data_IF_614588505742
#
_entry.id   IF_614588505742
#
_cell.length_a   1.000
_cell.length_b   1.000
_cell.length_c   1.000
_cell.angle_alpha   90.00
_cell.angle_beta   90.00
_cell.angle_gamma   90.00
#
_symmetry.space_group_name_H-M   'P 1'
#
loop_
_entity.id
_entity.type
_entity.pdbx_description
1 polymer ?
#
# COMPACT_ATOMS: atom_id res chain seq x y z
N UNK A 1 2.84 -54.18 -14.12
CA UNK A 1 2.53 -52.89 -13.69
C UNK A 1 4.20 -53.03 -12.74
N UNK A 2 4.87 -52.27 -13.75
CA UNK A 2 6.81 -51.88 -12.99
C UNK A 2 6.17 -50.71 -12.06
N UNK A 3 6.31 -51.02 -10.80
CA UNK A 3 6.36 -50.18 -9.93
C UNK A 3 8.17 -49.85 -9.40
N UNK A 4 8.78 -49.66 -10.30
CA UNK A 4 10.64 -49.20 -9.67
C UNK A 4 9.77 -47.67 -8.53
N UNK A 5 11.19 -48.00 -7.82
CA UNK A 5 11.52 -46.96 -7.56
C UNK A 5 11.82 -45.49 -8.14
N UNK A 6 11.30 -44.75 -9.49
CA UNK A 6 11.51 -43.89 -10.13
C UNK A 6 12.19 -42.49 -9.18
N UNK A 7 13.23 -42.24 -10.44
CA UNK A 7 14.32 -40.62 -9.44
C UNK A 7 13.38 -39.98 -9.00
N UNK A 8 13.82 -39.44 -7.65
CA UNK A 8 12.55 -38.60 -7.06
C UNK A 8 12.76 -37.37 -8.18
N UNK A 9 11.55 -36.62 -8.34
CA UNK A 9 11.31 -35.81 -9.60
C UNK A 9 11.49 -34.35 -8.36
N UNK A 10 12.87 -33.52 -8.75
CA UNK A 10 12.47 -32.50 -8.15
C UNK A 10 11.46 -31.57 -8.30
N UNK A 11 10.20 -31.05 -8.04
CA UNK A 11 9.76 -29.77 -8.04
C UNK A 11 10.04 -28.47 -7.57
N UNK A 12 10.41 -27.91 -8.81
CA UNK A 12 10.83 -26.07 -8.59
C UNK A 12 9.85 -25.22 -8.45
N UNK A 13 9.33 -24.44 -7.71
CA UNK A 13 8.41 -23.14 -7.81
C UNK A 13 9.33 -22.40 -8.03
N UNK A 14 8.52 -20.90 -8.56
CA UNK A 14 9.67 -19.81 -8.39
C UNK A 14 9.59 -19.38 -6.76
N UNK A 15 10.23 -18.84 -6.29
CA UNK A 15 9.95 -18.04 -5.22
C UNK A 15 9.48 -16.61 -5.19
N UNK A 16 8.78 -15.85 -4.22
CA UNK A 16 8.12 -14.84 -4.52
C UNK A 16 9.54 -13.60 -4.50
N UNK A 17 10.46 -13.30 -4.91
CA UNK A 17 11.71 -13.45 -5.38
C UNK A 17 12.36 -13.20 -6.30
N UNK A 18 12.05 -14.72 -6.96
CA UNK A 18 11.87 -15.20 -8.37
C UNK A 18 11.12 -14.54 -9.55
N UNK A 19 9.69 -14.63 -8.50
CA UNK A 19 8.73 -13.89 -9.74
C UNK A 19 8.87 -12.35 -9.83
N UNK A 20 9.69 -12.00 -8.99
CA UNK A 20 9.31 -10.17 -9.62
C UNK A 20 10.49 -10.05 -10.54
N UNK A 21 11.10 -10.89 -10.91
CA UNK A 21 11.92 -10.78 -12.39
C UNK A 21 11.22 -11.01 -13.11
N UNK A 22 10.02 -11.50 -13.66
CA UNK A 22 9.13 -11.85 -14.59
C UNK A 22 7.99 -10.90 -14.77
N UNK A 23 7.49 -9.99 -15.77
CA UNK A 23 6.72 -9.41 -16.13
C UNK A 23 5.49 -9.79 -15.32
N UNK A 24 5.12 -8.36 -14.80
CA UNK A 24 3.65 -8.59 -14.21
C UNK A 24 2.55 -7.71 -14.78
N UNK A 25 1.95 -8.32 -15.41
CA UNK A 25 0.49 -8.06 -16.28
C UNK A 25 -0.51 -7.50 -15.41
N UNK A 26 -0.76 -7.87 -14.06
CA UNK A 26 -1.62 -7.05 -13.60
C UNK A 26 -1.69 -5.43 -13.31
N UNK A 27 -0.40 -5.07 -13.24
CA UNK A 27 -0.40 -3.29 -13.60
C UNK A 27 -0.78 -3.22 -14.98
N UNK A 28 -0.75 -3.62 -16.07
CA UNK A 28 -1.48 -3.39 -17.30
C UNK A 28 -2.83 -3.51 -17.44
N UNK A 29 -3.41 -4.25 -16.74
CA UNK A 29 -4.86 -4.66 -16.89
C UNK A 29 -5.47 -3.81 -15.57
N UNK A 30 -4.68 -3.13 -14.45
CA UNK A 30 -5.24 -1.97 -13.54
C UNK A 30 -5.30 -0.95 -14.50
N UNK A 31 -4.16 -0.53 -15.02
CA UNK A 31 -4.39 0.87 -16.06
C UNK A 31 -5.13 0.98 -17.20
N UNK A 32 -5.05 -0.12 -17.81
CA UNK A 32 -6.26 -0.67 -18.73
C UNK A 32 -7.95 -0.20 -17.81
N UNK A 33 -7.71 -0.79 -16.98
CA UNK A 33 -9.46 -0.70 -16.09
C UNK A 33 -9.47 0.51 -15.92
N UNK A 34 -8.82 0.98 -15.23
CA UNK A 34 -8.67 3.03 -14.82
C UNK A 34 -8.93 3.62 -16.03
N UNK A 35 -8.39 3.69 -17.15
CA UNK A 35 -8.58 4.21 -18.54
C UNK A 35 -9.88 3.93 -18.97
N UNK A 36 -10.13 2.84 -18.68
CA UNK A 36 -11.63 2.50 -19.76
C UNK A 36 -13.18 3.49 -18.63
N UNK A 37 -12.47 3.36 -17.38
CA UNK A 37 -13.58 4.31 -15.99
C UNK A 37 -13.36 5.39 -16.53
N UNK A 38 -12.15 6.28 -16.49
CA UNK A 38 -12.15 7.46 -17.06
C UNK A 38 -12.87 7.88 -18.31
N UNK A 39 -12.60 7.02 -19.24
CA UNK A 39 -13.39 7.44 -20.44
C UNK A 39 -15.04 7.04 -20.55
N UNK A 40 -15.38 6.16 -19.73
CA UNK A 40 -16.49 6.12 -20.03
C UNK A 40 -18.10 6.55 -18.08
N UNK A 41 -16.84 6.71 -17.47
CA UNK A 41 -17.74 6.83 -16.06
C UNK A 41 -17.82 8.30 -15.87
N UNK A 42 -18.41 9.48 -15.20
CA UNK A 42 -18.66 10.64 -15.02
C UNK A 42 -17.11 10.80 -14.16
N UNK A 43 -16.77 11.91 -14.19
CA UNK A 43 -15.48 11.97 -12.46
C UNK A 43 -15.60 11.93 -11.49
N UNK A 44 -16.80 12.42 -10.77
CA UNK A 44 -17.46 11.85 -9.53
C UNK A 44 -17.70 10.52 -9.51
N UNK A 45 -18.39 10.00 -10.60
CA UNK A 45 -18.37 8.34 -10.43
C UNK A 45 -17.15 7.85 -9.83
N UNK A 46 -16.29 7.94 -10.87
CA UNK A 46 -14.67 7.66 -10.87
C UNK A 46 -13.96 7.74 -9.31
N UNK A 47 -14.21 8.71 -9.14
CA UNK A 47 -13.86 9.54 -7.78
C UNK A 47 -14.51 8.62 -6.49
N UNK A 48 -16.14 8.43 -6.49
CA UNK A 48 -16.75 7.98 -5.42
C UNK A 48 -16.96 6.16 -5.08
N UNK A 49 -15.80 5.31 -6.57
CA UNK A 49 -15.80 3.92 -6.72
C UNK A 49 -14.25 4.21 -5.97
N UNK A 50 -13.31 5.31 -6.38
CA UNK A 50 -11.92 4.95 -5.39
C UNK A 50 -11.81 5.38 -4.28
N UNK A 51 -12.72 6.02 -3.79
CA UNK A 51 -13.00 6.95 -2.28
C UNK A 51 -13.69 5.08 -1.35
N UNK A 52 -14.54 4.59 -2.29
CA UNK A 52 -15.22 3.60 -1.27
C UNK A 52 -14.34 2.28 -1.27
N UNK A 53 -13.16 1.95 -2.11
CA UNK A 53 -12.16 1.20 -2.44
C UNK A 53 -11.40 1.60 -0.85
N UNK A 54 -11.25 2.80 -0.72
CA UNK A 54 -10.06 3.51 0.14
C UNK A 54 -11.03 3.05 1.78
N UNK A 55 -12.59 2.98 2.09
CA UNK A 55 -12.92 3.14 2.79
C UNK A 55 -13.06 1.37 3.35
N UNK A 56 -13.69 0.79 2.23
CA UNK A 56 -13.41 -0.72 2.84
C UNK A 56 -12.11 -0.94 3.07
N UNK A 57 -10.70 -0.91 2.95
CA UNK A 57 -9.77 -1.33 3.30
C UNK A 57 -9.49 -0.90 4.46
N UNK A 58 -9.65 0.31 4.38
CA UNK A 58 -9.57 1.43 5.93
C UNK A 58 -10.35 0.51 6.86
N UNK A 59 -11.16 0.05 6.57
CA UNK A 59 -12.03 -0.66 7.35
C UNK A 59 -11.67 -2.13 8.13
N UNK A 60 -10.91 -3.18 6.79
CA UNK A 60 -10.14 -3.95 6.75
C UNK A 60 -9.15 -4.05 7.74
N UNK A 61 -8.18 -2.48 7.53
CA UNK A 61 -7.04 -2.67 8.40
C UNK A 61 -7.31 -2.59 10.08
N UNK A 62 -8.61 -1.23 10.11
CA UNK A 62 -8.66 -1.21 11.67
C UNK A 62 -8.81 -2.43 12.46
N UNK A 63 -9.81 -3.53 11.69
CA UNK A 63 -10.42 -4.64 12.53
C UNK A 63 -8.75 -5.44 12.46
N UNK A 64 -7.76 -5.52 11.64
CA UNK A 64 -6.61 -5.99 11.62
C UNK A 64 -5.83 -5.76 12.72
N UNK A 65 -5.24 -4.23 12.77
CA UNK A 65 -4.78 -3.62 13.23
C UNK A 65 -5.46 -3.67 15.05
N UNK A 66 -6.31 -3.39 15.24
CA UNK A 66 -6.50 -3.87 16.76
C UNK A 66 -6.64 -2.44 17.29
N UNK A 67 -6.62 -2.65 18.41
CA UNK A 67 -6.33 -1.52 19.87
C UNK A 67 -4.62 -1.61 20.32
N UNK A 68 -4.55 -0.42 21.15
CA UNK A 68 -3.09 -0.36 21.50
C UNK A 68 -2.74 1.29 21.23
N UNK A 69 -1.25 1.04 21.39
CA UNK A 69 -0.72 2.34 21.36
C UNK A 69 -0.20 2.71 20.03
N UNK A 70 -0.37 4.32 19.52
CA UNK A 70 -0.01 4.50 18.36
C UNK A 70 1.05 3.48 17.45
N UNK A 71 2.20 3.92 18.16
CA UNK A 71 3.29 3.16 18.25
C UNK A 71 3.23 1.79 17.21
N UNK A 72 2.19 1.30 17.91
CA UNK A 72 2.17 -0.57 18.23
C UNK A 72 0.88 -0.65 16.82
N UNK A 73 -0.19 0.01 16.44
CA UNK A 73 -0.91 0.27 15.46
C UNK A 73 -0.39 0.80 14.05
N UNK A 74 0.88 1.47 14.18
CA UNK A 74 1.06 1.90 13.34
C UNK A 74 2.54 1.31 12.80
N UNK A 75 3.11 0.37 13.31
CA UNK A 75 3.41 -0.82 12.91
C UNK A 75 2.98 -2.55 12.45
N UNK A 76 1.90 -2.07 13.04
CA UNK A 76 0.87 -3.16 12.39
C UNK A 76 0.16 -2.93 10.83
N UNK A 77 0.32 -1.33 10.99
CA UNK A 77 -0.46 -0.99 9.77
C UNK A 77 1.15 -0.74 8.22
N UNK A 78 1.78 -0.71 9.23
CA UNK A 78 3.04 -0.90 7.93
C UNK A 78 3.64 -2.18 7.50
N UNK A 79 3.17 -3.72 8.53
CA UNK A 79 3.74 -5.09 8.32
C UNK A 79 2.20 -5.22 7.00
N UNK A 80 0.88 -5.00 7.17
CA UNK A 80 -0.12 -5.30 6.32
C UNK A 80 0.47 -5.02 5.41
N UNK A 81 0.85 -3.22 5.13
CA UNK A 81 1.33 -2.73 3.81
C UNK A 81 2.50 -3.55 3.02
N UNK A 82 3.12 -3.93 4.04
CA UNK A 82 4.50 -5.08 3.34
C UNK A 82 4.28 -6.31 2.77
N UNK A 83 2.90 -6.58 3.49
CA UNK A 83 2.01 -7.89 2.66
C UNK A 83 1.82 -7.33 1.62
N UNK A 84 1.09 -6.50 0.96
CA UNK A 84 1.09 -6.21 0.05
C UNK A 84 1.88 -5.48 -1.64
N UNK A 85 3.02 -5.63 -0.66
CA UNK A 85 3.75 -5.06 -1.55
C UNK A 85 4.66 -3.57 -0.89
N UNK A 86 4.22 -3.33 -0.63
CA UNK A 86 5.62 -1.98 -0.52
C UNK A 86 6.33 -2.13 0.82
N UNK A 87 7.32 -1.25 0.13
CA UNK A 87 8.66 -1.28 1.26
C UNK A 87 8.54 0.14 2.58
N UNK A 88 7.48 -0.55 3.31
CA UNK A 88 7.40 0.62 4.41
C UNK A 88 7.62 0.46 5.31
N UNK A 89 8.09 1.45 5.97
CA UNK A 89 8.66 1.79 7.37
C UNK A 89 8.25 2.65 8.49
N UNK A 90 8.17 2.48 9.16
CA UNK A 90 7.56 3.57 10.29
C UNK A 90 8.10 3.65 11.46
N UNK A 91 8.72 5.05 11.76
CA UNK A 91 9.41 5.29 13.09
C UNK A 91 9.04 7.06 13.62
N UNK A 92 9.44 7.28 14.62
CA UNK A 92 9.39 8.25 15.21
C UNK A 92 10.00 9.71 15.11
N UNK A 93 9.22 10.47 14.68
CA UNK A 93 9.68 11.83 14.79
C UNK A 93 10.63 11.97 15.97
N UNK A 94 11.49 13.67 15.17
CA UNK A 94 12.37 14.08 16.55
C UNK A 94 11.04 14.94 17.47
N UNK A 95 9.87 15.61 16.91
CA UNK A 95 9.15 15.93 17.99
C UNK A 95 8.24 15.21 19.04
N UNK A 96 9.16 14.09 19.25
CA UNK A 96 8.51 13.16 20.09
C UNK A 96 7.10 12.61 20.01
N UNK A 97 5.60 13.32 19.19
CA UNK A 97 4.78 13.36 19.09
C UNK A 97 4.16 12.51 17.69
N UNK A 98 4.86 12.73 16.43
CA UNK A 98 4.70 12.64 15.70
C UNK A 98 5.69 11.31 15.22
N UNK A 99 4.80 10.53 13.91
CA UNK A 99 5.42 8.91 13.38
C UNK A 99 4.90 9.85 12.09
N UNK A 100 6.58 8.73 11.44
CA UNK A 100 6.87 9.23 9.94
C UNK A 100 6.59 7.65 9.59
N UNK A 101 5.51 7.56 8.63
CA UNK A 101 4.98 6.01 7.65
C UNK A 101 5.72 6.57 5.94
N UNK A 102 6.81 5.71 6.18
CA UNK A 102 7.36 5.78 5.12
C UNK A 102 7.31 5.06 3.91
N UNK A 103 7.23 5.42 2.44
CA UNK A 103 7.49 4.15 1.38
C UNK A 103 8.37 4.39 0.73
N UNK A 104 9.18 3.36 0.57
CA UNK A 104 10.60 3.55 -0.53
C UNK A 104 10.28 3.21 -1.87
N UNK A 105 9.22 2.26 -1.68
CA UNK A 105 8.95 1.54 -3.27
C UNK A 105 7.06 1.70 -2.38
N UNK A 106 6.60 2.52 -3.54
CA UNK A 106 5.00 2.49 -3.59
C UNK A 106 4.61 1.47 -4.74
N UNK A 107 3.65 0.18 -4.10
CA UNK A 107 3.33 -0.56 -5.18
C UNK A 107 2.70 -0.02 -6.49
N UNK A 108 1.84 0.71 -6.04
CA UNK A 108 1.49 1.95 -6.94
C UNK A 108 1.70 2.90 -7.76
N UNK A 109 2.74 3.18 -7.16
CA UNK A 109 3.86 4.43 -7.77
C UNK A 109 3.66 4.59 -9.34
N UNK A 110 3.48 3.74 -10.19
CA UNK A 110 3.64 4.08 -11.27
C UNK A 110 1.86 4.16 -12.04
N UNK A 111 1.10 3.28 -11.20
CA UNK A 111 -0.17 3.42 -11.28
C UNK A 111 -0.43 4.88 -11.39
N UNK A 112 0.09 5.61 -9.81
CA UNK A 112 -0.17 7.00 -9.39
C UNK A 112 0.09 8.25 -10.23
N UNK A 113 1.56 7.90 -11.33
CA UNK A 113 1.95 8.69 -12.33
C UNK A 113 1.14 8.84 -13.31
N UNK A 114 0.54 8.00 -13.66
CA UNK A 114 -0.53 8.29 -14.35
C UNK A 114 -1.88 8.51 -14.37
N UNK A 115 -2.88 8.34 -12.98
CA UNK A 115 -3.64 8.47 -12.27
C UNK A 115 -3.26 9.14 -10.87
N UNK A 116 -3.25 10.46 -10.89
CA UNK A 116 -2.69 10.75 -9.43
C UNK A 116 -3.95 10.72 -8.64
N UNK A 117 -5.45 10.48 -9.26
CA UNK A 117 -5.96 10.00 -7.61
C UNK A 117 -6.27 9.42 -6.91
N UNK A 118 -5.26 8.18 -7.30
CA UNK A 118 -4.93 7.16 -6.59
C UNK A 118 -3.68 7.27 -5.48
N UNK A 119 -3.07 8.41 -5.53
CA UNK A 119 -2.49 8.98 -4.26
C UNK A 119 -3.35 9.47 -3.39
N UNK A 120 -4.51 10.08 -3.95
CA UNK A 120 -5.07 10.97 -3.14
C UNK A 120 -5.80 9.87 -2.05
N UNK A 121 -6.37 8.37 -2.76
CA UNK A 121 -7.06 7.26 -2.37
C UNK A 121 -6.08 6.85 -1.24
N UNK A 122 -4.76 7.05 -1.80
CA UNK A 122 -3.68 6.20 -0.69
C UNK A 122 -4.14 7.04 0.60
N UNK A 123 -3.96 9.13 0.38
CA UNK A 123 -3.70 9.50 1.61
C UNK A 123 -5.18 9.17 2.51
N UNK A 124 -6.18 8.71 1.39
CA UNK A 124 -7.67 8.58 2.37
C UNK A 124 -7.78 7.51 3.00
N UNK A 125 -6.95 6.16 2.56
CA UNK A 125 -7.17 4.97 3.09
C UNK A 125 -6.33 4.83 4.23
N UNK A 126 -5.28 6.05 4.87
CA UNK A 126 -4.41 5.61 6.01
C UNK A 126 -5.30 6.61 6.79
N UNK A 127 -5.83 8.33 6.49
CA UNK A 127 -6.43 9.03 7.46
C UNK A 127 -7.73 8.23 7.46
N UNK A 128 -8.32 7.59 7.49
CA UNK A 128 -9.39 6.43 7.83
C UNK A 128 -9.30 4.97 8.77
N UNK A 129 -8.22 4.90 8.84
CA UNK A 129 -7.49 3.68 8.90
C UNK A 129 -6.59 4.39 10.51
N UNK A 130 -6.40 5.49 11.01
CA UNK A 130 -5.66 5.82 12.06
C UNK A 130 -6.70 7.22 12.27
N UNK A 131 -8.17 7.39 12.67
CA UNK A 131 -9.22 8.57 12.47
C UNK A 131 -8.87 9.41 13.68
N UNK A 132 -8.13 9.11 14.47
CA UNK A 132 -8.19 9.60 15.89
C UNK A 132 -6.52 10.56 15.42
N UNK A 133 -5.88 10.69 14.76
CA UNK A 133 -4.77 11.20 14.14
C UNK A 133 -5.54 12.02 13.01
N UNK A 134 -4.26 12.90 13.08
CA UNK A 134 -4.11 14.03 11.99
C UNK A 134 -2.81 13.38 10.65
N UNK A 135 -3.26 13.36 9.27
CA UNK A 135 -2.24 12.58 8.48
C UNK A 135 -2.04 13.43 7.28
N UNK A 136 -0.41 13.54 6.90
CA UNK A 136 -0.33 14.55 6.10
C UNK A 136 0.57 13.49 5.17
N UNK A 137 0.20 14.17 4.11
CA UNK A 137 0.92 13.72 2.81
C UNK A 137 2.36 14.03 2.64
N UNK A 138 4.11 13.53 2.76
CA UNK A 138 5.40 14.18 2.90
C UNK A 138 6.02 13.69 1.95
N UNK A 139 7.07 14.63 1.05
CA UNK A 139 7.46 13.36 0.10
C UNK A 139 9.31 13.82 0.46
N UNK A 140 10.17 13.06 0.72
CA UNK A 140 11.72 13.09 1.36
C UNK A 140 12.58 12.84 -0.32
N UNK A 141 13.03 13.74 -0.23
CA UNK A 141 14.78 13.06 -0.72
C UNK A 141 15.04 11.97 -0.66
N UNK A 142 15.63 11.40 -0.78
CA UNK A 142 16.65 10.47 -0.43
C UNK A 142 18.19 10.75 -2.16
N UNK A 143 19.26 9.84 -1.60
CA UNK A 143 19.90 9.64 -2.41
C UNK A 143 19.53 8.09 -3.28
N UNK A 144 19.70 8.34 -4.44
CA UNK A 144 18.87 7.60 -5.65
C UNK A 144 17.75 7.77 -5.94
N UNK A 145 17.06 8.29 -5.24
CA UNK A 145 15.28 8.89 -5.76
C UNK A 145 14.39 9.69 -4.72
N UNK A 146 12.90 9.84 -4.74
CA UNK A 146 12.07 10.03 -4.09
C UNK A 146 11.19 9.04 -2.80
N UNK A 147 11.36 9.24 -1.66
CA UNK A 147 10.53 8.60 -0.69
C UNK A 147 9.18 9.20 -0.78
N UNK A 148 7.90 8.62 -0.76
CA UNK A 148 7.09 9.57 0.01
C UNK A 148 6.37 9.23 1.05
N UNK A 149 5.43 9.65 2.01
CA UNK A 149 4.84 8.86 3.21
C UNK A 149 4.25 9.75 3.36
N UNK A 150 3.57 9.67 5.14
CA UNK A 150 2.42 9.97 5.71
C UNK A 150 3.57 10.58 6.81
N UNK A 151 3.43 12.13 7.60
CA UNK A 151 3.07 12.19 9.09
C UNK A 151 2.25 11.99 9.56
N UNK A 152 1.80 11.32 10.32
CA UNK A 152 0.91 10.83 11.59
C UNK A 152 1.22 11.63 12.77
N UNK A 153 0.15 12.06 13.27
CA UNK A 153 0.07 13.36 14.74
C UNK A 153 -0.75 12.66 15.29
N UNK A 154 -0.71 12.23 16.68
CA UNK A 154 -2.14 12.31 17.14
C UNK A 154 -3.05 13.65 17.20
N UNK A 155 -4.45 13.62 17.21
CA UNK A 155 -5.14 14.85 17.62
C UNK A 155 -4.85 15.05 19.09
N UNK A 156 -4.93 16.11 18.99
CA UNK A 156 -4.87 16.60 21.02
C UNK A 156 -6.79 16.68 20.89
N UNK A 157 -6.87 15.87 22.34
CA UNK A 157 -8.61 15.56 22.86
C UNK A 157 -8.72 16.55 23.37
#
# INVERSE_FOLDING_TARGET
SATGPGRPSNRWSLTDKGREHFPDGSRRFALGLLDSMRATLPEETLKQLLNQQAEDKAQHYRHLIGEGTLGQRLEQLASLRRDEGYITTCSPESDGQSWRLQEVHCSVQRIAEEFPAVCDQELLLIRRTVPDCQVERVHWRLEGGHACGFRITPREG
#
